data_IF_929689657690
#
_entry.id   IF_929689657690
#
_cell.length_a   1.000
_cell.length_b   1.000
_cell.length_c   1.000
_cell.angle_alpha   90.00
_cell.angle_beta   90.00
_cell.angle_gamma   90.00
#
_symmetry.space_group_name_H-M   'P 1'
#
loop_
_entity.id
_entity.type
_entity.pdbx_description
1 polymer ?
#
# COMPACT_ATOMS: atom_id res chain seq x y z
N UNK A 1 -25.42 5.62 -8.87
CA UNK A 1 -24.39 4.95 -7.83
C UNK A 1 -23.76 5.84 -6.72
N UNK A 2 -23.88 6.95 -6.85
CA UNK A 2 -23.42 7.89 -5.79
C UNK A 2 -24.08 8.11 -4.48
N UNK A 3 -25.75 8.40 -4.93
CA UNK A 3 -26.68 8.09 -3.68
C UNK A 3 -26.94 6.63 -3.10
N UNK A 4 -26.80 6.03 -3.76
CA UNK A 4 -26.61 4.36 -3.43
C UNK A 4 -25.45 4.00 -2.09
N UNK A 5 -24.19 4.71 -2.06
CA UNK A 5 -23.05 4.96 -1.44
C UNK A 5 -23.38 5.68 0.37
N UNK A 6 -24.29 6.64 -0.26
CA UNK A 6 -24.64 7.78 1.34
C UNK A 6 -25.49 6.49 2.35
N UNK A 7 -26.59 5.86 1.30
CA UNK A 7 -27.54 4.78 2.47
C UNK A 7 -26.49 3.51 2.78
N UNK A 8 -25.71 3.06 2.33
CA UNK A 8 -24.60 2.33 2.40
C UNK A 8 -24.27 2.54 4.23
N UNK A 9 -23.52 4.04 3.87
CA UNK A 9 -22.82 4.43 5.42
C UNK A 9 -23.73 4.52 6.29
N UNK A 10 -25.03 4.54 6.17
CA UNK A 10 -26.06 4.82 6.80
C UNK A 10 -26.04 6.42 7.18
N UNK A 11 -25.60 7.53 6.54
CA UNK A 11 -25.46 8.94 6.89
C UNK A 11 -26.28 9.30 6.83
N UNK A 12 -27.16 10.42 7.50
CA UNK A 12 -27.77 10.94 7.54
C UNK A 12 -27.66 12.70 6.86
N UNK A 13 -28.33 13.49 6.41
CA UNK A 13 -28.06 14.70 5.82
C UNK A 13 -27.11 15.55 5.75
N UNK A 14 -27.38 15.86 7.39
CA UNK A 14 -26.52 16.40 8.15
C UNK A 14 -25.05 16.05 8.33
N UNK A 15 -24.99 14.79 8.52
CA UNK A 15 -23.36 14.34 8.20
C UNK A 15 -22.65 14.16 6.90
N UNK A 16 -23.47 14.08 6.19
CA UNK A 16 -23.34 14.16 4.67
C UNK A 16 -22.97 15.75 3.70
N UNK A 17 -23.73 16.33 4.84
CA UNK A 17 -23.42 17.88 4.58
C UNK A 17 -21.86 18.26 5.61
N UNK A 18 -22.12 17.77 6.72
CA UNK A 18 -20.77 17.63 7.28
C UNK A 18 -19.23 17.57 6.44
N UNK A 19 -19.38 16.12 6.14
CA UNK A 19 -18.34 15.83 5.27
C UNK A 19 -17.89 16.44 4.09
N UNK A 20 -19.26 16.70 3.18
CA UNK A 20 -18.73 17.88 2.28
C UNK A 20 -18.67 19.02 2.03
N UNK A 21 -18.55 19.49 3.31
CA UNK A 21 -17.94 21.20 3.62
C UNK A 21 -16.46 20.79 4.40
N UNK A 22 -16.11 19.63 4.73
CA UNK A 22 -14.84 19.85 5.65
C UNK A 22 -13.86 20.08 4.90
N UNK A 23 -12.89 20.32 5.21
CA UNK A 23 -12.06 20.23 4.28
C UNK A 23 -10.63 20.41 5.91
N UNK A 24 -9.86 19.07 5.91
CA UNK A 24 -8.92 18.05 6.72
C UNK A 24 -7.44 18.64 6.44
N UNK A 25 -6.87 19.99 7.17
CA UNK A 25 -5.19 19.97 7.09
C UNK A 25 -4.98 20.23 5.31
N UNK A 26 -6.19 21.36 4.61
CA UNK A 26 -6.08 21.50 3.17
C UNK A 26 -6.44 20.53 2.31
N UNK A 27 -7.31 19.14 2.88
CA UNK A 27 -7.21 17.99 1.88
C UNK A 27 -9.21 17.85 1.76
N UNK A 28 -9.53 17.15 1.04
CA UNK A 28 -11.21 17.02 0.70
C UNK A 28 -11.26 15.68 2.06
N UNK A 29 -12.31 15.50 2.56
CA UNK A 29 -12.50 14.70 3.77
C UNK A 29 -12.36 13.12 3.10
N UNK A 30 -11.42 12.32 3.72
CA UNK A 30 -11.91 10.90 2.30
C UNK A 30 -12.90 10.28 2.38
N UNK A 31 -13.84 10.24 2.78
CA UNK A 31 -15.50 9.56 2.61
C UNK A 31 -15.57 10.66 1.21
N UNK A 32 -15.72 12.25 1.11
CA UNK A 32 -15.84 12.30 0.21
C UNK A 32 -15.98 12.28 -0.95
N UNK A 33 -14.33 11.86 -1.25
CA UNK A 33 -14.27 11.19 -2.58
C UNK A 33 -15.04 9.97 -2.83
N UNK A 34 -15.50 9.07 -2.21
CA UNK A 34 -16.59 8.34 -2.58
C UNK A 34 -17.93 8.67 -2.67
N UNK A 35 -18.29 9.98 -2.10
CA UNK A 35 -19.71 10.65 -2.01
C UNK A 35 -19.55 11.22 -3.67
N UNK A 36 -18.63 11.84 -3.95
CA UNK A 36 -18.36 12.66 -5.23
C UNK A 36 -17.17 12.38 -5.81
N UNK A 37 -17.48 11.11 -6.82
CA UNK A 37 -16.06 10.88 -7.78
C UNK A 37 -16.01 11.91 -8.71
N UNK A 38 -14.33 12.17 -8.68
CA UNK A 38 -14.24 12.86 -10.27
C UNK A 38 -14.29 11.89 -11.14
N UNK A 39 -14.90 12.57 -12.42
CA UNK A 39 -15.46 11.55 -13.41
C UNK A 39 -13.79 11.76 -14.53
N UNK A 40 -12.88 12.11 -14.22
CA UNK A 40 -11.29 12.26 -14.36
C UNK A 40 -10.52 10.83 -14.11
N UNK A 41 -10.94 10.18 -13.47
CA UNK A 41 -9.75 8.86 -12.74
C UNK A 41 -10.44 7.55 -13.25
N UNK A 42 -10.08 6.66 -13.92
CA UNK A 42 -10.58 5.55 -13.97
C UNK A 42 -10.67 4.38 -13.03
N UNK A 43 -9.68 4.49 -11.98
CA UNK A 43 -9.40 4.15 -10.68
C UNK A 43 -10.58 4.39 -10.04
N UNK A 44 -10.74 6.10 -9.56
CA UNK A 44 -12.01 5.89 -8.77
C UNK A 44 -13.01 5.07 -9.19
N UNK A 45 -13.67 4.82 -9.95
CA UNK A 45 -14.38 3.86 -10.20
C UNK A 45 -14.31 2.45 -9.28
N UNK A 46 -12.74 1.29 -9.67
CA UNK A 46 -12.68 0.74 -8.71
C UNK A 46 -13.05 0.90 -7.40
N UNK A 47 -11.82 1.81 -7.05
CA UNK A 47 -12.37 2.19 -5.45
C UNK A 47 -13.51 2.07 -4.69
N UNK A 48 -14.56 2.92 -5.59
CA UNK A 48 -15.72 3.23 -5.42
C UNK A 48 -16.86 1.45 -5.63
N UNK A 49 -16.41 1.13 -6.64
CA UNK A 49 -16.69 -0.29 -6.76
C UNK A 49 -16.39 -0.95 -5.89
N UNK A 50 -15.38 -1.27 -5.49
CA UNK A 50 -15.21 -2.20 -3.94
C UNK A 50 -15.34 -1.72 -2.76
N UNK A 51 -15.46 -0.92 -2.93
CA UNK A 51 -16.17 0.07 -1.28
C UNK A 51 -17.74 -0.84 -1.48
N UNK A 52 -18.38 -0.43 -2.60
CA UNK A 52 -20.20 -0.29 -2.15
C UNK A 52 -20.05 -2.02 -2.04
N UNK A 53 -19.64 -2.85 -2.74
CA UNK A 53 -19.73 -4.27 -2.87
C UNK A 53 -19.58 -4.74 -1.35
N UNK A 54 -18.00 -3.49 -0.39
CA UNK A 54 -17.99 -4.53 1.05
C UNK A 54 -18.87 -3.74 1.52
N UNK A 55 -19.45 -2.71 1.55
CA UNK A 55 -20.57 -1.83 1.86
C UNK A 55 -22.09 -3.01 1.90
N UNK A 56 -22.27 -3.19 0.63
CA UNK A 56 -23.35 -3.98 1.03
C UNK A 56 -23.26 -5.55 1.54
N UNK A 57 -22.68 -5.85 1.49
CA UNK A 57 -22.40 -7.42 2.37
C UNK A 57 -22.28 -6.71 4.00
N UNK A 58 -21.56 -5.51 4.18
CA UNK A 58 -21.11 -5.51 5.97
C UNK A 58 -22.88 -4.86 6.22
N UNK A 59 -23.27 -4.05 5.65
CA UNK A 59 -24.60 -3.87 6.17
C UNK A 59 -25.87 -4.82 6.12
N UNK A 60 -25.60 -5.91 5.67
CA UNK A 60 -26.25 -6.90 5.42
C UNK A 60 -26.06 -7.89 6.98
N UNK A 61 -24.72 -8.16 6.74
CA UNK A 61 -24.12 -9.37 7.95
C UNK A 61 -23.60 -8.67 8.84
N UNK A 62 -22.97 -7.34 8.78
CA UNK A 62 -22.19 -6.87 10.00
C UNK A 62 -22.30 -5.85 10.04
N UNK A 63 -23.42 -5.10 10.60
CA UNK A 63 -24.46 -3.74 10.33
C UNK A 63 -23.95 -3.04 11.67
N UNK A 64 -23.82 -3.84 13.39
CA UNK A 64 -22.95 -3.80 14.45
C UNK A 64 -21.59 -3.02 14.32
N UNK A 65 -20.72 -3.74 13.38
CA UNK A 65 -19.54 -3.15 13.26
C UNK A 65 -19.53 -1.82 12.31
N UNK A 66 -20.46 -2.05 11.22
CA UNK A 66 -20.33 -0.38 10.36
C UNK A 66 -20.75 0.73 11.57
N UNK A 67 -21.82 0.27 12.23
CA UNK A 67 -22.38 1.47 13.25
C UNK A 67 -20.67 1.75 14.08
N UNK A 68 -19.99 0.56 14.33
CA UNK A 68 -19.13 0.96 15.29
C UNK A 68 -17.54 1.76 15.05
N UNK A 69 -17.69 1.83 13.27
CA UNK A 69 -16.65 2.57 12.50
C UNK A 69 -17.09 4.00 12.11
N UNK A 70 -18.47 3.76 12.43
CA UNK A 70 -19.23 5.39 11.85
C UNK A 70 -18.44 6.57 12.41
N UNK A 71 -18.49 6.91 13.45
CA UNK A 71 -17.75 8.12 14.47
C UNK A 71 -16.39 8.08 13.88
N UNK A 72 -15.71 7.22 13.31
CA UNK A 72 -14.19 7.73 12.93
C UNK A 72 -14.25 7.88 11.39
N UNK A 73 -14.90 7.64 10.61
CA UNK A 73 -16.03 7.82 9.11
C UNK A 73 -16.41 9.12 9.04
N UNK A 74 -16.98 9.45 9.93
CA UNK A 74 -17.35 11.35 10.24
C UNK A 74 -16.24 11.87 11.36
N UNK A 75 -15.08 11.19 11.40
CA UNK A 75 -14.17 12.14 11.95
C UNK A 75 -13.62 13.36 11.05
N UNK A 76 -14.01 14.67 11.13
CA UNK A 76 -13.55 15.52 10.44
C UNK A 76 -12.18 16.73 11.09
N UNK A 77 -11.48 16.06 11.96
CA UNK A 77 -10.54 16.83 12.45
C UNK A 77 -9.42 16.12 12.63
N UNK A 78 -9.06 14.80 12.10
CA UNK A 78 -7.98 14.06 11.63
C UNK A 78 -8.31 13.22 10.72
N UNK A 79 -7.47 13.32 9.43
CA UNK A 79 -7.66 12.84 8.05
C UNK A 79 -7.42 11.04 8.35
N UNK A 80 -6.68 10.92 9.76
CA UNK A 80 -5.79 9.44 9.08
C UNK A 80 -6.65 8.68 9.78
N UNK A 81 -7.46 8.68 10.94
CA UNK A 81 -8.91 8.03 11.77
C UNK A 81 -9.96 8.06 10.54
N UNK A 82 -10.45 9.13 9.89
CA UNK A 82 -11.88 8.69 8.58
C UNK A 82 -10.67 7.76 7.37
N UNK A 83 -9.74 7.94 7.19
CA UNK A 83 -8.92 7.09 6.17
C UNK A 83 -8.87 5.71 6.84
N UNK A 84 -8.57 5.44 8.12
CA UNK A 84 -8.18 4.47 8.94
C UNK A 84 -9.77 3.61 8.33
N UNK A 85 -10.54 3.59 8.93
CA UNK A 85 -11.68 3.32 9.23
C UNK A 85 -12.72 2.84 7.57
N UNK A 86 -12.13 4.05 6.79
CA UNK A 86 -12.57 3.25 4.98
C UNK A 86 -11.56 2.23 4.89
N UNK A 87 -10.13 2.30 4.80
CA UNK A 87 -9.29 1.06 4.67
C UNK A 87 -9.35 -0.60 5.15
N UNK A 88 -9.95 -0.29 6.97
CA UNK A 88 -10.42 -1.76 7.40
C UNK A 88 -12.15 -2.17 6.55
N UNK A 89 -12.99 -0.86 5.90
CA UNK A 89 -14.21 -1.16 4.88
C UNK A 89 -13.51 -2.21 3.91
N UNK A 90 -12.56 -1.30 2.96
CA UNK A 90 -11.98 -2.13 1.80
C UNK A 90 -11.10 -3.50 2.33
N UNK A 91 -10.26 -3.37 2.83
CA UNK A 91 -9.52 -5.08 3.06
C UNK A 91 -10.65 -5.58 3.62
N UNK A 92 -11.76 -5.89 4.55
CA UNK A 92 -13.00 -6.74 4.83
C UNK A 92 -13.58 -6.93 3.54
N UNK A 93 -13.87 -6.07 2.54
CA UNK A 93 -14.60 -6.37 1.40
C UNK A 93 -13.28 -7.34 0.11
N UNK A 94 -12.45 -7.19 0.28
CA UNK A 94 -11.35 -7.94 -0.16
C UNK A 94 -11.40 -9.45 0.40
N UNK A 95 -10.56 -9.51 1.49
CA UNK A 95 -10.70 -10.78 2.45
C UNK A 95 -12.07 -11.34 2.55
N UNK A 96 -12.99 -10.69 2.78
CA UNK A 96 -14.34 -11.72 2.05
C UNK A 96 -14.42 -11.99 1.01
N UNK A 97 -14.29 -11.31 0.06
CA UNK A 97 -14.60 -12.07 -1.38
C UNK A 97 -13.59 -13.35 -2.12
N UNK A 98 -12.79 -13.70 -1.02
CA UNK A 98 -11.88 -14.83 -1.45
C UNK A 98 -12.50 -16.19 -0.36
N UNK A 99 -13.63 -15.69 0.02
CA UNK A 99 -14.35 -16.77 0.34
C UNK A 99 -14.11 -17.42 1.81
N UNK A 100 -12.86 -16.37 2.37
CA UNK A 100 -12.74 -16.35 3.98
C UNK A 100 -13.44 -16.26 5.09
N UNK A 101 -13.93 -16.70 5.96
CA UNK A 101 -14.90 -16.35 7.25
C UNK A 101 -14.08 -14.85 7.80
N UNK A 102 -14.30 -13.73 7.73
CA UNK A 102 -14.12 -11.90 8.21
C UNK A 102 -14.97 -12.02 9.49
N UNK A 103 -14.11 -11.96 10.29
CA UNK A 103 -14.61 -11.39 12.19
C UNK A 103 -14.13 -10.35 12.21
N UNK A 104 -14.89 -9.07 12.46
CA UNK A 104 -14.03 -8.09 12.77
C UNK A 104 -13.87 -7.68 14.53
N UNK A 105 -13.01 -6.96 15.04
CA UNK A 105 -12.76 -7.07 16.57
C UNK A 105 -12.53 -8.36 16.52
N UNK A 106 -10.99 -8.81 16.79
CA UNK A 106 -10.49 -9.98 17.23
C UNK A 106 -10.47 -9.63 19.11
N UNK A 107 -10.64 -10.64 19.97
CA UNK A 107 -10.01 -10.48 20.92
C UNK A 107 -8.71 -10.63 21.49
N UNK A 108 -7.97 -10.19 20.49
CA UNK A 108 -6.13 -10.14 20.15
C UNK A 108 -6.04 -8.66 19.94
N UNK A 109 -7.16 -7.94 20.06
CA UNK A 109 -7.01 -6.40 19.16
C UNK A 109 -6.29 -5.96 17.78
N UNK A 110 -6.54 -7.35 17.20
CA UNK A 110 -5.85 -6.82 15.71
C UNK A 110 -7.58 -6.61 15.06
N UNK A 111 -7.29 -6.04 13.67
CA UNK A 111 -8.48 -5.70 13.26
C UNK A 111 -9.44 -6.70 12.54
N UNK A 112 -8.89 -7.26 12.15
CA UNK A 112 -9.49 -9.01 11.24
C UNK A 112 -8.95 -10.05 12.26
N UNK A 113 -9.93 -11.27 12.55
CA UNK A 113 -9.78 -12.58 12.73
C UNK A 113 -10.36 -13.45 11.29
N UNK A 114 -9.55 -13.62 10.23
CA UNK A 114 -9.61 -15.24 9.10
C UNK A 114 -9.77 -16.48 9.77
N UNK A 115 -10.84 -16.87 9.31
CA UNK A 115 -10.94 -17.90 9.94
C UNK A 115 -11.59 -19.52 9.05
N UNK A 116 -11.63 -20.65 8.75
CA UNK A 116 -11.48 -21.44 8.17
C UNK A 116 -11.73 -23.05 9.14
N UNK A 117 -12.86 -23.48 9.06
CA UNK A 117 -12.56 -24.38 10.51
C UNK A 117 -12.16 -24.04 11.91
N UNK A 118 -11.35 -24.79 12.22
CA UNK A 118 -10.63 -24.36 13.53
C UNK A 118 -9.46 -23.54 13.09
N UNK A 119 -9.33 -23.30 11.85
CA UNK A 119 -7.87 -22.56 11.71
C UNK A 119 -8.35 -21.11 11.67
N UNK A 120 -7.06 -20.15 12.01
CA UNK A 120 -7.52 -18.99 12.89
C UNK A 120 -6.20 -17.93 11.52
N UNK A 121 -6.56 -16.76 11.28
CA UNK A 121 -5.37 -16.20 11.17
C UNK A 121 -5.94 -14.45 11.58
N UNK A 122 -4.77 -13.61 12.13
CA UNK A 122 -4.98 -12.16 12.13
C UNK A 122 -4.34 -11.39 11.35
N UNK A 123 -5.42 -10.23 11.08
CA UNK A 123 -5.11 -9.14 10.18
C UNK A 123 -5.16 -7.68 10.83
N UNK A 124 -3.74 -6.59 10.93
CA UNK A 124 -4.27 -5.51 11.33
C UNK A 124 -3.78 -4.96 9.87
N UNK A 125 -4.78 -3.39 9.65
CA UNK A 125 -4.69 -2.70 8.52
C UNK A 125 -4.41 -1.42 9.47
N UNK A 126 -3.82 -0.55 7.99
CA UNK A 126 -2.93 0.64 8.33
C UNK A 126 -3.03 1.00 6.93
N UNK A 127 -4.25 2.42 6.86
CA UNK A 127 -4.26 2.92 5.60
C UNK A 127 -3.43 4.07 5.62
N UNK A 128 -2.44 3.58 4.17
CA UNK A 128 -1.59 4.90 3.83
C UNK A 128 -1.92 5.76 3.33
N UNK A 129 -1.73 7.25 4.09
CA UNK A 129 -1.34 8.52 2.98
C UNK A 129 -0.45 9.63 3.02
N UNK A 130 -0.24 10.00 2.02
CA UNK A 130 0.84 10.73 1.91
C UNK A 130 0.95 11.89 3.28
N UNK A 131 1.88 12.93 3.00
CA UNK A 131 2.26 13.91 4.20
C UNK A 131 1.37 15.44 3.17
N UNK A 132 0.69 15.94 4.29
CA UNK A 132 -0.20 16.93 3.38
C UNK A 132 0.47 18.04 2.67
N UNK A 133 1.79 18.40 2.71
CA UNK A 133 2.41 18.87 1.89
C UNK A 133 2.98 18.33 0.34
N UNK A 134 2.73 16.92 0.54
CA UNK A 134 3.09 16.37 -0.40
C UNK A 134 1.60 16.39 -1.41
N UNK A 135 0.90 16.00 -0.93
CA UNK A 135 -0.56 16.18 -1.52
C UNK A 135 -0.57 17.01 -2.17
N UNK A 136 -0.52 18.37 -1.43
CA UNK A 136 -0.43 19.98 -2.26
C UNK A 136 0.52 20.09 -3.33
N UNK A 137 1.49 19.66 -3.13
CA UNK A 137 2.70 19.42 -4.16
C UNK A 137 2.84 18.48 -5.29
N UNK A 138 1.75 17.46 -4.94
CA UNK A 138 1.11 16.82 -6.38
C UNK A 138 -0.06 17.31 -7.13
N UNK A 139 -1.09 18.09 -6.14
CA UNK A 139 -2.00 18.89 -6.68
C UNK A 139 -1.76 19.86 -7.44
N UNK A 140 -0.86 20.99 -6.99
CA UNK A 140 -0.16 22.07 -7.70
C UNK A 140 0.59 21.34 -9.36
N UNK A 141 0.99 19.84 -8.80
CA UNK A 141 1.52 19.45 -10.22
C UNK A 141 0.56 20.02 -11.30
N UNK A 142 -0.40 18.15 -11.09
CA UNK A 142 -1.61 17.94 -11.72
C UNK A 142 -2.28 19.60 -12.09
N UNK A 143 -2.33 20.57 -11.72
CA UNK A 143 -3.18 21.62 -11.88
C UNK A 143 -2.07 22.29 -13.13
N UNK A 144 -0.65 22.19 -13.08
CA UNK A 144 -0.02 22.65 -14.13
C UNK A 144 0.18 22.07 -15.61
N UNK A 145 -0.30 20.46 -15.41
CA UNK A 145 -0.49 19.52 -16.53
C UNK A 145 -1.48 20.19 -16.92
N UNK A 146 -2.55 20.41 -16.32
CA UNK A 146 -3.74 20.32 -17.12
C UNK A 146 -3.99 21.75 -17.85
N UNK A 147 -2.95 23.20 -17.23
CA UNK A 147 -3.32 24.20 -18.02
C UNK A 147 -2.50 24.25 -19.25
N UNK A 148 -1.11 23.12 -19.61
CA UNK A 148 -0.28 23.00 -20.17
C UNK A 148 -1.03 21.79 -21.43
N UNK A 149 -1.59 21.22 -21.13
CA UNK A 149 -2.43 20.23 -22.10
C UNK A 149 -3.78 20.96 -22.22
N UNK A 150 -4.13 21.67 -22.43
CA UNK A 150 -5.73 22.69 -22.67
C UNK A 150 -5.57 22.62 -24.10
N UNK A 151 -6.92 21.74 -24.26
CA UNK A 151 -7.09 21.70 -26.02
C UNK A 151 -7.08 22.90 -27.03
N UNK A 152 -7.28 24.07 -26.29
CA UNK A 152 -6.76 25.50 -26.79
C UNK A 152 -5.27 25.53 -27.62
N UNK A 153 -4.28 24.98 -27.27
CA UNK A 153 -2.78 24.95 -27.66
C UNK A 153 -2.85 23.30 -28.56
N UNK A 154 -3.65 23.35 -29.12
CA UNK A 154 -3.75 21.99 -29.95
C UNK A 154 -2.43 21.70 -31.27
N UNK A 155 -1.71 22.79 -31.46
CA UNK A 155 -0.59 22.99 -32.54
C UNK A 155 0.57 22.44 -31.67
N UNK A 156 0.75 21.91 -30.22
CA UNK A 156 2.36 21.84 -30.08
C UNK A 156 2.46 20.58 -29.91
N UNK A 157 2.83 19.42 -30.37
CA UNK A 157 3.27 17.94 -30.02
C UNK A 157 3.75 17.57 -29.45
N UNK A 158 3.93 18.55 -28.29
CA UNK A 158 4.82 17.91 -27.17
C UNK A 158 4.26 17.44 -26.46
N UNK A 159 4.14 16.31 -25.98
CA UNK A 159 3.49 15.76 -24.39
C UNK A 159 4.64 15.79 -23.54
N UNK A 160 4.42 16.90 -22.72
CA UNK A 160 5.59 16.49 -21.31
C UNK A 160 4.67 15.80 -20.42
N UNK A 161 5.87 14.48 -20.14
CA UNK A 161 5.76 13.44 -19.20
C UNK A 161 7.12 13.85 -18.29
N UNK A 162 6.12 14.63 -17.44
CA UNK A 162 7.15 14.77 -16.17
C UNK A 162 6.62 13.38 -15.10
N UNK A 163 7.31 12.85 -14.42
CA UNK A 163 6.97 11.91 -13.52
C UNK A 163 7.66 12.22 -12.26
N UNK A 164 6.91 12.13 -11.39
CA UNK A 164 6.90 12.25 -9.81
C UNK A 164 6.99 11.38 -8.82
N UNK A 165 8.17 10.97 -8.15
CA UNK A 165 7.76 9.96 -7.11
C UNK A 165 6.84 10.76 -5.96
N UNK A 166 6.31 10.01 -5.45
CA UNK A 166 5.81 10.48 -3.99
C UNK A 166 6.12 9.56 -2.67
N UNK A 167 7.09 10.44 -1.83
CA UNK A 167 7.23 9.60 -0.65
C UNK A 167 5.91 9.03 0.12
N UNK A 168 6.74 7.73 0.71
CA UNK A 168 5.48 7.76 1.55
C UNK A 168 5.92 8.26 3.06
N UNK A 169 6.69 8.62 3.72
CA UNK A 169 6.58 9.45 4.81
C UNK A 169 7.23 10.98 4.60
N UNK A 170 7.46 11.81 5.50
CA UNK A 170 8.17 12.67 4.88
C UNK A 170 9.13 13.10 5.09
N UNK A 171 9.90 13.94 3.95
CA UNK A 171 11.17 13.29 3.33
C UNK A 171 11.74 14.18 3.84
N UNK A 172 12.94 13.35 4.18
CA UNK A 172 14.43 13.89 4.91
C UNK A 172 15.54 14.48 4.03
N UNK A 173 16.32 15.11 3.95
CA UNK A 173 17.77 15.54 3.08
C UNK A 173 18.35 14.25 3.41
N UNK A 174 18.96 14.03 2.18
CA UNK A 174 19.66 13.06 2.26
C UNK A 174 19.13 11.59 2.08
N UNK A 175 18.01 11.59 2.04
CA UNK A 175 17.14 10.46 2.03
C UNK A 175 17.01 9.89 0.66
N UNK A 176 17.21 8.53 0.51
CA UNK A 176 16.33 8.14 -0.70
C UNK A 176 14.61 7.62 -0.80
N UNK A 177 14.07 7.66 -2.05
CA UNK A 177 13.01 7.17 -1.40
C UNK A 177 12.61 5.93 -1.02
N UNK A 178 13.37 5.00 -1.15
CA UNK A 178 13.56 3.06 -0.53
C UNK A 178 13.97 3.29 1.07
N UNK A 179 14.80 4.26 1.11
CA UNK A 179 14.79 4.97 2.68
C UNK A 179 13.58 5.42 3.42
N UNK A 180 13.40 5.99 2.90
CA UNK A 180 12.15 6.45 2.86
C UNK A 180 11.03 5.71 3.27
N UNK A 181 10.75 4.61 2.38
CA UNK A 181 9.59 3.81 2.62
C UNK A 181 10.13 2.65 3.59
N UNK A 182 11.43 2.51 3.43
CA UNK A 182 12.09 1.36 4.94
C UNK A 182 11.68 2.37 6.21
N UNK A 183 12.24 3.47 6.48
CA UNK A 183 11.85 4.23 7.55
C UNK A 183 10.32 4.77 7.92
N UNK A 184 9.35 4.58 6.82
CA UNK A 184 7.92 4.67 6.95
C UNK A 184 7.45 3.77 7.59
N UNK A 185 7.83 2.46 7.21
CA UNK A 185 6.94 1.14 6.79
C UNK A 185 7.55 0.25 8.25
N UNK A 186 8.86 0.92 8.79
CA UNK A 186 9.43 0.46 10.46
C UNK A 186 8.87 1.17 11.45
N UNK A 187 8.08 2.50 11.28
CA UNK A 187 7.55 3.32 12.11
C UNK A 187 5.74 2.41 12.08
N UNK A 188 5.99 1.51 11.12
CA UNK A 188 4.42 0.97 11.57
C UNK A 188 4.72 -0.26 12.85
N UNK A 189 4.58 0.02 13.97
CA UNK A 189 4.58 -0.83 15.13
C UNK A 189 3.47 -1.97 14.66
N UNK A 190 3.38 -2.87 14.66
CA UNK A 190 2.56 -4.14 15.35
C UNK A 190 2.34 -3.67 16.61
N UNK A 191 1.13 -3.17 17.58
CA UNK A 191 1.36 -3.64 18.95
C UNK A 191 1.66 -5.41 19.01
N UNK A 192 2.62 -5.50 20.64
CA UNK A 192 3.16 -6.59 20.06
C UNK A 192 1.67 -7.15 20.85
N UNK A 193 0.33 -6.96 21.39
CA UNK A 193 -0.78 -7.69 21.65
C UNK A 193 -1.82 -7.87 20.89
N UNK A 194 -1.06 -7.42 19.09
CA UNK A 194 -1.83 -7.57 18.00
C UNK A 194 -1.39 -8.55 17.27
N UNK A 195 0.16 -9.19 17.67
CA UNK A 195 0.46 -10.13 17.33
C UNK A 195 0.31 -11.41 17.78
N UNK A 196 -0.55 -12.43 16.90
CA UNK A 196 -0.34 -14.25 17.74
C UNK A 196 0.72 -14.69 17.64
N UNK A 197 1.34 -15.00 18.71
CA UNK A 197 2.29 -15.97 19.47
C UNK A 197 2.02 -17.22 18.11
N UNK A 198 0.97 -18.01 17.95
CA UNK A 198 1.21 -18.89 17.70
C UNK A 198 0.15 -19.22 16.35
N UNK A 199 -0.46 -17.82 15.81
CA UNK A 199 -1.25 -17.88 14.47
C UNK A 199 -0.99 -16.78 13.28
N UNK A 200 -0.98 -17.29 12.70
CA UNK A 200 -0.58 -16.51 11.12
C UNK A 200 -1.08 -15.01 11.41
N UNK A 201 -0.37 -14.14 11.42
CA UNK A 201 -0.29 -12.05 11.68
C UNK A 201 0.29 -11.76 10.31
N UNK A 202 -0.58 -11.03 9.66
CA UNK A 202 -0.89 -10.41 8.69
C UNK A 202 -1.08 -8.51 8.99
N UNK A 203 0.00 -7.91 8.29
CA UNK A 203 -0.25 -6.67 8.05
C UNK A 203 -0.51 -6.15 6.77
N UNK A 204 -2.07 -5.72 6.84
CA UNK A 204 -2.65 -4.98 5.79
C UNK A 204 -2.37 -3.91 5.36
N UNK A 205 -1.48 -3.29 4.18
CA UNK A 205 -1.30 -1.70 3.82
C UNK A 205 -2.45 -1.60 3.24
N UNK A 206 -3.42 -0.15 3.17
CA UNK A 206 -4.16 0.32 2.11
C UNK A 206 -4.01 1.35 1.88
N UNK A 207 -3.38 1.55 0.69
CA UNK A 207 -2.51 2.38 -0.45
C UNK A 207 -3.69 2.86 -1.50
N UNK A 208 -4.88 3.16 -1.00
CA UNK A 208 -6.33 3.42 -2.02
C UNK A 208 -6.71 5.04 -1.52
N UNK A 209 -5.95 5.56 -1.00
CA UNK A 209 -5.66 7.11 -0.78
C UNK A 209 -5.38 7.83 -2.67
N UNK A 210 -6.57 8.96 -2.87
CA UNK A 210 -6.14 9.67 -4.08
C UNK A 210 -4.83 9.64 -4.43
N UNK A 211 -4.09 10.17 -3.59
CA UNK A 211 -2.12 10.54 -3.63
C UNK A 211 -1.64 9.36 -4.33
N UNK A 212 -2.16 8.34 -4.14
CA UNK A 212 -1.36 6.89 -4.57
C UNK A 212 -2.30 6.48 -6.24
N UNK A 213 -3.48 7.67 -6.53
CA UNK A 213 -3.92 6.79 -7.68
C UNK A 213 -2.90 7.12 -8.89
N UNK A 214 -2.66 6.33 -9.49
CA UNK A 214 -1.67 7.03 -11.17
C UNK A 214 -0.39 6.50 -10.93
N UNK A 215 -0.05 5.98 -9.57
CA UNK A 215 1.20 5.60 -9.49
C UNK A 215 1.38 3.90 -10.59
N UNK A 216 2.30 3.75 -10.96
CA UNK A 216 2.78 2.56 -11.52
C UNK A 216 3.00 1.51 -9.97
N UNK A 217 1.82 0.54 -9.66
CA UNK A 217 2.33 -0.02 -8.16
C UNK A 217 2.98 -1.11 -8.73
N UNK A 218 3.26 -1.53 -9.75
CA UNK A 218 3.84 -2.71 -10.44
C UNK A 218 5.14 -1.90 -9.89
N UNK A 219 5.75 -1.03 -10.02
CA UNK A 219 7.24 -0.39 -10.22
C UNK A 219 7.64 -0.36 -8.79
N UNK A 220 6.28 0.14 -7.78
CA UNK A 220 6.55 -0.25 -6.52
C UNK A 220 7.09 -1.45 -5.86
N UNK A 221 6.65 -2.42 -6.20
CA UNK A 221 6.84 -4.00 -6.17
C UNK A 221 7.95 -4.51 -6.32
N UNK A 222 8.17 -4.10 -7.28
CA UNK A 222 9.62 -5.03 -8.21
C UNK A 222 10.78 -5.61 -7.43
N UNK A 223 10.53 -6.87 -8.02
CA UNK A 223 11.67 -7.43 -7.10
C UNK A 223 13.59 -7.06 -7.29
N UNK A 224 14.04 -7.24 -6.85
CA UNK A 224 15.57 -6.48 -7.02
C UNK A 224 15.84 -7.15 -8.41
N UNK A 225 16.73 -6.62 -9.16
CA UNK A 225 17.08 -7.16 -10.63
C UNK A 225 18.15 -5.92 -10.75
N UNK A 226 19.12 -6.85 -11.81
CA UNK A 226 19.89 -6.32 -12.42
C UNK A 226 19.50 -5.07 -13.84
N UNK A 227 19.80 -4.08 -13.95
CA UNK A 227 20.18 -3.54 -14.98
C UNK A 227 20.61 -3.45 -16.06
N UNK A 228 20.34 -3.53 -17.39
CA UNK A 228 21.52 -3.06 -18.50
C UNK A 228 20.90 -1.89 -18.99
N UNK A 229 21.83 -1.15 -19.43
CA UNK A 229 23.64 -1.16 -19.92
C UNK A 229 24.31 -0.74 -18.28
N UNK A 230 23.63 -0.29 -17.28
CA UNK A 230 25.10 0.07 -16.30
C UNK A 230 24.99 -0.84 -14.93
N UNK A 231 24.30 -1.96 -15.28
CA UNK A 231 24.60 -2.79 -13.92
C UNK A 231 23.91 -2.35 -13.05
N UNK A 232 23.67 -1.85 -12.73
CA UNK A 232 23.09 -1.56 -11.32
C UNK A 232 21.72 -2.25 -10.74
N UNK A 233 21.63 -2.16 -9.68
CA UNK A 233 20.70 -2.82 -9.12
C UNK A 233 19.36 -2.11 -8.34
N UNK A 234 18.05 -2.34 -9.15
CA UNK A 234 16.76 -1.32 -8.97
C UNK A 234 16.09 -2.15 -8.21
N UNK A 235 15.12 -2.10 -7.67
CA UNK A 235 14.12 -2.44 -6.48
C UNK A 235 12.92 -1.85 -6.44
N UNK A 236 11.78 -2.56 -6.76
CA UNK A 236 10.35 -1.23 -6.30
C UNK A 236 10.72 -0.75 -4.26
N UNK A 237 10.76 0.15 -4.63
CA UNK A 237 11.02 0.67 -3.02
C UNK A 237 9.96 -0.19 -1.67
N UNK A 238 8.99 -0.29 -1.90
CA UNK A 238 7.58 -1.49 -1.06
C UNK A 238 8.53 -2.73 -1.25
N UNK A 239 8.90 -3.61 -2.20
CA UNK A 239 9.82 -4.88 -2.17
C UNK A 239 10.65 -4.86 -1.64
N UNK A 240 11.52 -3.55 -1.85
CA UNK A 240 12.79 -3.60 -0.87
C UNK A 240 12.81 -3.23 0.68
N UNK A 241 11.52 -2.22 1.16
CA UNK A 241 11.34 -1.94 2.30
C UNK A 241 11.08 -3.52 3.28
N UNK A 242 10.55 -4.49 2.18
CA UNK A 242 10.19 -5.77 3.10
C UNK A 242 11.21 -6.92 2.98
N UNK A 243 12.03 -7.06 1.75
CA UNK A 243 12.84 -7.72 1.66
C UNK A 243 14.18 -7.08 1.67
N UNK A 244 14.78 -6.20 1.12
CA UNK A 244 15.99 -5.37 1.31
C UNK A 244 16.91 -6.17 2.27
N UNK A 245 17.99 -5.45 2.05
CA UNK A 245 19.49 -5.81 3.33
C UNK A 245 20.40 -4.27 3.43
N UNK A 246 20.66 -4.20 4.85
CA UNK A 246 21.86 -2.92 4.78
C UNK A 246 22.75 -3.56 4.11
N UNK A 247 23.63 -2.48 3.40
CA UNK A 247 25.09 -2.09 2.82
C UNK A 247 24.64 -2.30 0.77
N UNK A 248 23.55 -2.87 0.79
CA UNK A 248 23.01 -3.27 -0.57
C UNK A 248 23.08 -2.18 -1.36
N UNK A 249 24.06 -2.23 -2.53
CA UNK A 249 24.26 -1.06 -3.47
C UNK A 249 23.09 -1.07 -4.29
N UNK A 250 21.79 -0.20 -3.91
CA UNK A 250 20.85 0.14 -4.99
C UNK A 250 20.93 1.43 -5.84
N UNK A 251 20.36 1.40 -7.10
CA UNK A 251 20.54 2.46 -8.15
C UNK A 251 19.39 3.64 -7.89
N UNK A 252 19.43 4.39 -7.01
CA UNK A 252 18.09 5.30 -6.83
C UNK A 252 18.00 6.23 -7.50
N UNK A 253 17.06 6.00 -8.39
CA UNK A 253 16.73 7.26 -9.84
C UNK A 253 16.71 8.61 -9.23
N UNK A 254 15.95 8.99 -8.62
CA UNK A 254 15.49 10.13 -7.34
C UNK A 254 16.22 9.87 -6.00
N UNK A 255 17.27 10.57 -5.70
CA UNK A 255 17.30 11.23 -4.28
C UNK A 255 15.82 12.53 -4.27
N UNK A 256 15.23 13.03 -2.68
CA UNK A 256 14.42 13.50 -2.56
C UNK A 256 14.88 14.78 -2.17
N UNK A 257 16.16 15.21 -2.77
CA UNK A 257 17.40 16.11 -2.62
C UNK A 257 18.25 16.44 -4.06
N UNK A 258 18.23 15.07 -5.21
CA UNK A 258 18.39 15.78 -6.44
C UNK A 258 18.08 15.03 -7.12
N UNK A 259 18.67 15.58 -8.97
CA UNK A 259 17.96 16.04 -9.78
C UNK A 259 18.05 14.31 -10.75
N UNK A 260 19.24 13.65 -10.11
CA UNK A 260 20.09 12.61 -11.01
C UNK A 260 19.57 11.53 -10.24
N UNK A 261 19.79 10.44 -10.90
CA UNK A 261 19.67 8.99 -10.21
C UNK A 261 21.58 8.90 -9.82
N UNK A 262 21.28 8.04 -8.69
CA UNK A 262 22.65 7.69 -8.47
C UNK A 262 22.67 6.42 -7.43
N UNK A 263 24.30 5.46 -7.48
CA UNK A 263 24.32 4.29 -6.81
C UNK A 263 24.12 4.81 -5.44
N UNK A 264 23.30 3.89 -4.57
CA UNK A 264 23.25 4.12 -2.94
C UNK A 264 23.22 2.95 -2.07
N UNK A 265 24.23 3.06 -1.25
CA UNK A 265 23.83 2.10 -0.25
C UNK A 265 23.27 2.13 1.25
N UNK A 266 22.56 1.13 1.00
CA UNK A 266 20.97 1.03 1.40
C UNK A 266 21.80 1.10 3.55
N UNK A 267 21.04 1.63 4.36
CA UNK A 267 21.74 2.26 5.69
C UNK A 267 20.91 0.88 6.16
N UNK A 268 19.44 0.57 6.25
CA UNK A 268 18.89 0.01 7.18
C UNK A 268 18.23 -1.44 6.22
N UNK A 269 17.94 -2.72 6.98
CA UNK A 269 17.58 -4.03 6.70
C UNK A 269 15.99 -3.55 6.30
N UNK A 270 15.78 -4.60 5.31
CA UNK A 270 14.10 -4.78 5.19
C UNK A 270 13.06 -5.49 6.29
N UNK A 271 11.71 -4.81 6.40
CA UNK A 271 11.44 -5.29 7.85
C UNK A 271 11.29 -6.40 7.99
N UNK A 272 11.07 -7.75 7.12
CA UNK A 272 11.29 -8.82 7.33
C UNK A 272 12.27 -9.39 8.44
N UNK A 273 13.59 -9.16 7.75
CA UNK A 273 14.66 -9.16 8.73
C UNK A 273 14.67 -8.53 9.79
N UNK A 274 13.85 -8.20 10.31
CA UNK A 274 13.71 -7.07 11.34
C UNK A 274 12.80 -7.40 12.39
N UNK A 275 11.70 -7.95 11.73
CA UNK A 275 9.99 -8.59 12.39
C UNK A 275 9.99 -9.98 11.88
N UNK A 276 10.56 -10.81 12.37
CA UNK A 276 10.06 -12.22 12.20
C UNK A 276 8.95 -12.73 13.04
N UNK A 277 7.81 -11.99 13.87
CA UNK A 277 6.86 -12.24 14.09
C UNK A 277 5.33 -12.00 13.03
N UNK A 278 5.52 -11.06 12.03
CA UNK A 278 4.87 -10.88 11.47
C UNK A 278 5.32 -11.91 9.86
N UNK A 279 4.14 -12.68 9.56
CA UNK A 279 4.27 -13.42 8.84
C UNK A 279 3.76 -13.39 7.41
N UNK A 280 2.95 -11.95 7.19
CA UNK A 280 2.74 -12.08 5.37
C UNK A 280 2.40 -10.04 5.55
N UNK A 281 2.67 -9.70 4.52
CA UNK A 281 1.93 -7.96 4.30
C UNK A 281 1.46 -8.21 3.19
N UNK A 282 -0.03 -7.72 3.08
CA UNK A 282 -1.04 -7.99 1.87
C UNK A 282 -1.32 -6.47 1.54
N UNK A 283 -0.92 -5.64 0.56
CA UNK A 283 -0.52 -4.61 0.12
C UNK A 283 -2.01 -4.43 -0.96
N UNK A 284 -2.78 -2.96 -0.80
CA UNK A 284 -3.67 -3.33 -1.60
C UNK A 284 -3.43 -1.72 -2.47
N UNK A 285 -4.07 -1.15 -4.26
CA UNK A 285 -3.43 -0.54 -4.84
C UNK A 285 -5.31 -0.01 -5.12
N UNK A 286 -5.18 0.61 -5.49
CA UNK A 286 -6.88 1.24 -6.54
C UNK A 286 -6.57 0.40 -7.55
N UNK A 287 -7.31 -1.50 -7.64
CA UNK A 287 -7.61 -2.25 -8.74
C UNK A 287 -6.75 -3.66 -8.37
N UNK A 288 -5.50 -2.79 -7.51
CA UNK A 288 -4.80 -4.44 -7.39
C UNK A 288 -4.33 -4.81 -5.97
N UNK A 289 -4.22 -5.43 -5.93
CA UNK A 289 -3.75 -6.43 -4.75
C UNK A 289 -2.45 -7.24 -4.70
N UNK A 290 -1.76 -6.68 -3.84
CA UNK A 290 0.15 -7.80 -3.32
C UNK A 290 0.10 -8.23 -2.37
N UNK A 291 0.84 -9.86 -2.43
CA UNK A 291 1.00 -10.16 -1.07
C UNK A 291 2.37 -10.54 -1.16
N UNK A 292 3.12 -10.14 0.04
CA UNK A 292 4.43 -10.48 0.37
C UNK A 292 4.43 -11.20 1.90
N UNK A 293 5.07 -12.28 1.36
CA UNK A 293 5.30 -13.67 2.53
C UNK A 293 6.73 -13.38 3.41
N UNK A 294 6.41 -13.24 4.64
CA UNK A 294 7.85 -13.17 5.14
C UNK A 294 8.51 -14.91 5.18
N UNK A 295 10.04 -14.44 4.65
CA UNK A 295 10.75 -15.99 4.84
C UNK A 295 11.28 -16.01 5.65
N UNK A 296 11.56 -15.11 6.70
CA UNK A 296 12.28 -15.14 7.84
C UNK A 296 11.12 -15.67 9.47
N UNK A 297 9.83 -15.47 8.75
CA UNK A 297 8.72 -16.29 10.22
C UNK A 297 9.32 -17.64 9.97
N UNK A 298 9.12 -18.08 11.33
CA UNK A 298 8.51 -18.94 12.03
C UNK A 298 7.79 -19.56 11.79
N UNK A 299 5.90 -18.97 11.07
CA UNK A 299 4.92 -19.56 10.52
C UNK A 299 4.63 -19.23 9.50
N UNK A 300 5.27 -20.08 8.40
CA UNK A 300 4.71 -19.79 7.43
C UNK A 300 3.27 -19.67 7.43
N UNK A 301 2.50 -18.88 5.91
CA UNK A 301 1.00 -18.80 5.41
C UNK A 301 1.01 -20.29 5.37
N UNK A 302 -0.38 -20.75 6.45
CA UNK A 302 -1.00 -21.97 5.90
C UNK A 302 -1.56 -22.31 4.79
N UNK A 303 -1.68 -23.42 4.05
CA UNK A 303 -1.61 -23.72 2.73
C UNK A 303 -3.77 -23.48 2.73
N UNK A 304 -4.62 -23.29 3.80
CA UNK A 304 -5.65 -22.88 3.70
C UNK A 304 -6.37 -21.61 3.49
N UNK A 305 -5.52 -20.57 4.03
CA UNK A 305 -5.26 -19.37 4.27
C UNK A 305 -4.48 -18.82 2.66
N UNK A 306 -3.81 -19.34 2.32
CA UNK A 306 -2.67 -19.14 0.88
C UNK A 306 -3.62 -19.68 -0.11
N UNK A 307 -4.37 -20.55 -0.43
CA UNK A 307 -5.72 -21.15 -0.98
C UNK A 307 -6.39 -20.07 -1.58
N UNK A 308 -6.88 -19.00 -0.16
CA UNK A 308 -7.60 -17.93 -0.22
C UNK A 308 -7.48 -16.87 -0.40
N UNK A 309 -5.74 -16.09 0.16
CA UNK A 309 -5.31 -14.72 -0.60
C UNK A 309 -4.91 -15.09 -1.77
N UNK A 310 -4.62 -16.03 -2.66
CA UNK A 310 -4.03 -15.96 -3.91
C UNK A 310 -5.15 -15.54 -5.20
N UNK A 311 -6.66 -15.32 -4.37
CA UNK A 311 -7.56 -15.18 -5.27
C UNK A 311 -7.80 -14.27 -4.98
N UNK A 312 -7.23 -12.90 -4.33
CA UNK A 312 -7.01 -11.37 -4.03
C UNK A 312 -5.83 -11.06 -5.19
N UNK A 313 -5.51 -11.77 -6.30
CA UNK A 313 -4.10 -11.39 -7.04
C UNK A 313 -5.07 -11.42 -8.62
N UNK A 314 -4.48 -10.05 -8.74
CA UNK A 314 -4.71 -9.73 -10.04
C UNK A 314 -3.63 -10.13 -11.17
N UNK A 315 -2.29 -10.10 -10.77
CA UNK A 315 -1.38 -10.10 -11.40
C UNK A 315 -0.99 -11.34 -12.06
N UNK A 316 -0.69 -11.32 -13.62
CA UNK A 316 0.25 -12.23 -14.23
C UNK A 316 1.27 -13.39 -13.26
N UNK A 317 0.80 -14.39 -12.95
CA UNK A 317 2.33 -15.47 -12.16
C UNK A 317 3.83 -14.91 -12.74
N UNK A 318 3.84 -14.53 -13.96
CA UNK A 318 5.12 -14.22 -14.24
C UNK A 318 5.75 -12.83 -13.72
N UNK A 319 4.95 -12.18 -12.86
CA UNK A 319 5.66 -10.66 -12.27
C UNK A 319 5.96 -11.08 -10.56
N UNK A 320 5.23 -12.50 -10.49
CA UNK A 320 5.24 -12.21 -9.04
C UNK A 320 6.09 -13.25 -8.27
N UNK A 321 7.39 -12.58 -7.97
CA UNK A 321 8.14 -13.40 -7.35
C UNK A 321 7.64 -12.82 -5.65
N UNK A 322 6.50 -11.92 -5.68
CA UNK A 322 5.87 -11.99 -4.76
C UNK A 322 5.17 -12.92 -3.97
N UNK A 323 4.69 -13.92 -4.81
CA UNK A 323 4.14 -15.07 -4.21
C UNK A 323 5.10 -16.48 -4.33
N UNK A 324 6.13 -16.00 -4.51
CA UNK A 324 6.98 -17.34 -4.23
C UNK A 324 6.99 -17.85 -3.04
N UNK A 325 7.15 -19.76 -2.55
CA UNK A 325 6.98 -19.91 -0.89
C UNK A 325 7.84 -19.15 -0.58
N UNK A 326 7.81 -18.66 0.75
CA UNK A 326 8.85 -18.38 1.52
C UNK A 326 10.63 -19.14 1.22
N UNK A 327 10.65 -20.40 1.36
CA UNK A 327 11.69 -21.55 1.05
C UNK A 327 12.25 -20.78 -0.31
N UNK A 328 11.69 -20.74 -1.20
CA UNK A 328 12.22 -20.25 -2.61
C UNK A 328 12.60 -18.82 -2.98
N UNK A 329 12.06 -17.88 -1.88
CA UNK A 329 12.22 -16.34 -1.49
C UNK A 329 13.80 -16.08 -0.98
N UNK A 330 13.74 -17.15 0.07
CA UNK A 330 15.26 -17.02 0.59
C UNK A 330 16.06 -17.35 -0.14
N UNK A 331 16.10 -18.36 -1.12
CA UNK A 331 17.15 -19.16 -1.66
C UNK A 331 17.05 -17.63 -3.11
N UNK A 332 16.63 -17.03 -3.29
CA UNK A 332 16.35 -16.00 -4.54
C UNK A 332 17.28 -15.05 -3.81
N UNK A 333 16.85 -14.49 -2.72
CA UNK A 333 17.56 -13.37 -2.06
C UNK A 333 18.91 -13.55 -1.89
N UNK A 334 19.42 -14.92 -1.66
CA UNK A 334 20.94 -15.48 -1.46
C UNK A 334 21.71 -15.91 -2.72
N UNK A 335 20.92 -15.76 -3.52
CA UNK A 335 21.23 -16.26 -4.97
C UNK A 335 21.62 -14.56 -5.71
N UNK A 336 20.39 -13.35 -5.55
CA UNK A 336 20.96 -12.24 -6.00
C UNK A 336 21.79 -12.10 -5.02
N UNK A 337 22.12 -11.91 -3.98
CA UNK A 337 23.16 -10.72 -2.71
C UNK A 337 24.29 -11.43 -3.44
N UNK A 338 24.67 -12.98 -3.43
CA UNK A 338 25.87 -13.48 -4.30
C UNK A 338 26.29 -12.85 -5.77
N UNK A 339 25.17 -12.61 -6.60
CA UNK A 339 25.53 -12.13 -8.03
C UNK A 339 25.58 -10.46 -7.96
N UNK A 340 25.34 -9.51 -6.64
CA UNK A 340 25.94 -8.32 -6.66
C UNK A 340 27.31 -8.60 -6.02
N UNK A 341 27.71 -9.31 -4.77
CA UNK A 341 28.39 -9.86 -4.61
C UNK A 341 29.92 -9.84 -5.37
N UNK A 342 29.72 -10.74 -6.34
CA UNK A 342 30.34 -10.67 -7.28
C UNK A 342 30.70 -9.90 -8.83
N UNK A 343 29.22 -9.14 -8.69
CA UNK A 343 29.31 -7.72 -9.85
C UNK A 343 30.41 -6.57 -9.19
N UNK A 344 30.15 -6.65 -7.90
CA UNK A 344 30.94 -5.39 -7.06
C UNK A 344 32.50 -5.81 -7.55
N UNK A 345 32.75 -7.06 -7.24
CA UNK A 345 34.09 -7.47 -7.32
C UNK A 345 34.87 -7.30 -8.54
N UNK A 346 33.62 -7.53 -9.67
CA UNK A 346 34.04 -7.51 -10.87
C UNK A 346 34.39 -5.79 -11.15
N UNK A 347 33.64 -4.90 -11.20
CA UNK A 347 33.11 -3.74 -11.46
C UNK A 347 34.74 -3.08 -10.45
N UNK A 348 35.30 -3.75 -9.42
CA UNK A 348 36.10 -2.75 -8.56
C UNK A 348 35.44 -1.31 -8.06
N UNK A 349 34.37 -1.60 -7.68
CA UNK A 349 33.94 -0.37 -6.81
C UNK A 349 33.95 -0.55 -5.72
N UNK A 350 34.62 0.17 -5.21
CA UNK A 350 35.03 0.85 -3.62
C UNK A 350 33.49 1.54 -3.45
N UNK A 351 33.42 0.82 -2.50
CA UNK A 351 31.44 0.66 -1.81
C UNK A 351 31.90 1.61 -0.18
#
# INVERSE_FOLDING_TARGET
>A
MTDQLKHLFKFNDLEIQKIENTTIKDRSHPVKRLLHPRARFLRDDLVIYNTEIALRHIVEHHEKWLMSLKPRLLNVDDYSTSSGALGEIRAFGYLWRTGVSVNSGGKAGSDFLLSEGEEKAFVEVHSRQSHPDEAKALEKFYNKLRKTNSPGKANQRACFLEHRTVPLGRPKIGETITENAINKLASIKAKEHQISPEETSILWLDFQDEIWDGLDTRERVLPLRTTTPNNAFQSGELWYAFYGWKDAPIYEEFRLDMLFGDLVKMRHDGRFRQDTKLDAVIISFSGDTIILENPYSKKPIKPWLWKRLVLLHRFNFEMSYTNWPAVNLIQRIELEQEKLKKLIEFLSIDL
#
